data_IF_342690331972
#
_entry.id   IF_342690331972
#
_cell.length_a   1.000
_cell.length_b   1.000
_cell.length_c   1.000
_cell.angle_alpha   90.00
_cell.angle_beta   90.00
_cell.angle_gamma   90.00
#
_symmetry.space_group_name_H-M   'P 1'
#
loop_
_entity.id
_entity.type
_entity.pdbx_description
1 polymer ?
#
# COMPACT_ATOMS: atom_id res chain seq x y z
N UNK A 1 -4.64 29.93 4.52
CA UNK A 1 -5.28 28.83 5.56
C UNK A 1 -4.98 27.57 4.89
N UNK A 2 -4.26 26.87 4.85
CA UNK A 2 -3.97 25.27 4.08
C UNK A 2 -5.00 25.10 4.62
N UNK A 3 -5.86 24.37 3.71
CA UNK A 3 -6.42 23.00 4.65
C UNK A 3 -6.13 22.09 4.68
N UNK A 4 -5.42 21.29 5.94
CA UNK A 4 -4.98 19.96 6.08
C UNK A 4 -5.59 18.99 5.33
N UNK A 5 -5.12 18.33 3.87
CA UNK A 5 -5.33 17.27 3.22
C UNK A 5 -5.74 16.15 3.97
N UNK A 6 -6.97 15.73 4.41
CA UNK A 6 -7.68 14.29 5.16
C UNK A 6 -6.64 13.45 4.43
N UNK A 7 -5.58 12.99 4.98
CA UNK A 7 -5.37 11.96 3.86
C UNK A 7 -6.34 10.51 4.35
N UNK A 8 -6.95 10.23 3.21
CA UNK A 8 -7.83 8.72 3.24
C UNK A 8 -6.65 7.64 3.26
N UNK A 9 -7.36 6.82 4.39
CA UNK A 9 -6.43 5.68 4.32
C UNK A 9 -7.27 4.55 3.18
N UNK A 10 -8.15 4.44 3.08
CA UNK A 10 -9.04 4.03 2.03
C UNK A 10 -9.86 4.26 1.34
N UNK A 11 -10.28 3.58 0.08
CA UNK A 11 -11.02 4.56 -0.76
C UNK A 11 -12.07 3.57 -1.59
N UNK A 12 -12.94 3.91 -1.69
CA UNK A 12 -14.71 3.08 -1.99
C UNK A 12 -14.71 2.98 -3.44
N UNK A 13 -15.34 1.81 -3.94
CA UNK A 13 -15.70 1.49 -5.74
C UNK A 13 -15.87 2.65 -6.40
N UNK A 14 -16.56 3.20 -5.89
CA UNK A 14 -17.46 4.41 -6.70
C UNK A 14 -16.09 6.09 -7.04
N UNK A 15 -15.75 5.88 -5.68
CA UNK A 15 -14.73 6.72 -5.94
C UNK A 15 -13.80 6.93 -6.60
N UNK A 16 -12.71 5.20 -6.40
CA UNK A 16 -12.06 5.06 -8.08
C UNK A 16 -12.55 5.07 -9.00
N UNK A 17 -13.77 4.59 -9.09
CA UNK A 17 -14.28 4.43 -10.64
C UNK A 17 -14.85 6.06 -11.05
N UNK A 18 -14.41 6.61 -10.07
CA UNK A 18 -14.53 8.23 -11.12
C UNK A 18 -13.11 8.77 -10.78
N UNK A 19 -12.58 8.84 -9.78
CA UNK A 19 -10.68 9.21 -10.11
C UNK A 19 -10.12 8.37 -11.38
N UNK A 20 -10.46 7.23 -12.16
CA UNK A 20 -9.99 6.27 -13.05
C UNK A 20 -10.87 7.24 -14.38
N UNK A 21 -11.62 7.52 -14.29
CA UNK A 21 -12.24 8.28 -15.72
C UNK A 21 -11.96 10.14 -15.73
N UNK A 22 -11.35 10.46 -14.87
CA UNK A 22 -11.16 11.83 -14.39
C UNK A 22 -9.54 11.54 -14.64
N UNK A 23 -8.99 10.52 -14.90
CA UNK A 23 -7.48 10.54 -14.60
C UNK A 23 -6.48 11.00 -13.81
N UNK A 24 -7.19 11.37 -12.42
CA UNK A 24 -6.51 11.92 -11.20
C UNK A 24 -5.80 10.84 -10.55
N UNK A 25 -6.09 9.41 -10.53
CA UNK A 25 -5.07 8.18 -9.57
C UNK A 25 -4.02 7.24 -10.38
N UNK A 26 -3.46 7.00 -9.72
CA UNK A 26 -2.41 6.08 -10.00
C UNK A 26 -3.09 4.61 -9.49
N UNK A 27 -3.28 3.71 -10.47
CA UNK A 27 -4.11 2.26 -9.66
C UNK A 27 -2.76 1.25 -9.61
N UNK A 28 -2.55 0.47 -8.63
CA UNK A 28 -0.96 -0.51 -8.32
C UNK A 28 -2.09 -1.79 -7.72
N UNK A 29 -1.99 -2.36 -8.94
CA UNK A 29 -2.40 -4.51 -8.72
C UNK A 29 -0.75 -4.82 -7.84
N UNK A 30 -1.19 -5.64 -6.92
CA UNK A 30 -0.07 -6.03 -6.60
C UNK A 30 -0.13 -7.25 -6.55
N UNK A 31 -0.96 -8.03 -6.97
CA UNK A 31 -1.52 -9.14 -7.59
C UNK A 31 0.12 -9.56 -8.43
N UNK A 32 -0.05 -11.43 -8.89
CA UNK A 32 0.94 -11.64 -9.53
C UNK A 32 1.18 -11.25 -10.58
N UNK A 33 1.77 -11.36 -11.23
CA UNK A 33 2.31 -10.42 -13.03
C UNK A 33 1.85 -11.20 -13.87
N UNK A 34 1.40 -12.88 -13.68
CA UNK A 34 0.50 -14.03 -14.84
C UNK A 34 -1.01 -13.67 -14.23
N UNK A 35 -1.53 -12.73 -13.15
CA UNK A 35 -3.00 -12.34 -12.88
C UNK A 35 -3.77 -11.30 -13.27
N UNK A 36 -2.59 -10.82 -13.11
CA UNK A 36 -2.21 -8.89 -13.53
C UNK A 36 -2.68 -9.20 -14.89
N UNK A 37 -1.59 -9.76 -15.79
CA UNK A 37 -2.04 -10.33 -17.22
C UNK A 37 -3.28 -10.72 -18.03
N UNK A 38 -3.85 -11.42 -17.05
CA UNK A 38 -5.26 -11.82 -17.19
C UNK A 38 -6.15 -10.83 -17.38
N UNK A 39 -6.62 -10.46 -16.19
CA UNK A 39 -7.50 -9.12 -16.35
C UNK A 39 -7.01 -8.16 -14.56
N UNK A 40 -7.19 -7.10 -14.78
CA UNK A 40 -6.84 -6.01 -13.56
C UNK A 40 -7.89 -4.82 -13.71
N UNK A 41 -7.79 -4.00 -13.13
CA UNK A 41 -8.55 -2.81 -12.75
C UNK A 41 -8.65 -1.98 -13.67
N UNK A 42 -9.01 -1.57 -14.81
CA UNK A 42 -8.73 -0.42 -15.40
C UNK A 42 -7.18 0.62 -14.93
N UNK A 43 -6.63 0.85 -15.93
CA UNK A 43 -5.45 1.58 -15.99
C UNK A 43 -4.38 1.46 -15.05
N UNK A 44 -4.25 0.12 -13.76
CA UNK A 44 -3.76 -0.27 -13.36
C UNK A 44 -2.14 -0.40 -13.29
N UNK A 45 -1.31 -0.21 -12.65
CA UNK A 45 0.16 -1.04 -13.27
C UNK A 45 0.48 -2.03 -12.11
N UNK A 46 1.53 -2.74 -12.78
CA UNK A 46 1.45 -4.21 -11.65
C UNK A 46 2.71 -3.96 -10.68
N UNK A 47 2.81 -4.08 -9.47
CA UNK A 47 3.80 -4.21 -8.46
C UNK A 47 3.45 -5.43 -8.20
N UNK A 48 3.92 -6.44 -8.09
CA UNK A 48 4.12 -8.05 -7.60
C UNK A 48 4.81 -7.69 -5.89
N UNK A 49 3.95 -7.52 -4.54
CA UNK A 49 4.94 -7.40 -3.47
C UNK A 49 6.34 -8.47 -3.56
N UNK A 50 6.93 -9.28 -4.24
CA UNK A 50 7.84 -10.10 -4.27
C UNK A 50 8.83 -9.02 -4.80
N UNK A 51 8.51 -8.03 -6.25
CA UNK A 51 9.49 -7.14 -6.46
C UNK A 51 9.78 -6.25 -5.36
N UNK A 52 8.75 -5.10 -4.75
CA UNK A 52 9.15 -4.66 -3.72
C UNK A 52 10.63 -5.44 -3.23
N UNK A 53 9.76 -6.67 -2.05
CA UNK A 53 10.70 -6.84 -0.94
C UNK A 53 12.16 -7.66 -1.70
N UNK A 54 12.10 -8.11 -2.89
CA UNK A 54 13.70 -8.03 -3.33
C UNK A 54 14.61 -7.41 -2.89
N UNK A 55 14.39 -5.72 -2.96
CA UNK A 55 15.16 -4.73 -2.62
C UNK A 55 14.39 -3.55 -2.30
N UNK A 56 14.25 -3.32 -0.86
CA UNK A 56 12.93 -1.90 -0.57
C UNK A 56 13.75 -0.40 -0.13
N UNK A 57 15.42 -0.63 -0.57
CA UNK A 57 16.03 0.58 -0.23
C UNK A 57 14.92 2.04 -0.91
N UNK A 58 15.45 3.02 -0.07
CA UNK A 58 14.57 4.21 -0.81
C UNK A 58 15.05 4.57 -2.52
N UNK A 59 15.69 4.16 -2.68
CA UNK A 59 16.37 4.42 -4.25
C UNK A 59 15.95 3.40 -5.12
N UNK A 60 15.83 2.35 -4.27
CA UNK A 60 15.16 1.44 -5.76
C UNK A 60 13.59 1.52 -5.49
N UNK A 61 13.15 1.63 -4.59
CA UNK A 61 11.51 2.21 -4.45
C UNK A 61 10.88 3.22 -5.51
N UNK A 62 11.83 4.57 -5.14
CA UNK A 62 12.18 5.85 -5.61
C UNK A 62 11.76 5.13 -7.08
N UNK A 63 12.84 4.67 -8.36
CA UNK A 63 12.84 3.92 -9.35
C UNK A 63 11.51 3.35 -9.77
N UNK A 64 11.13 2.83 -8.93
CA UNK A 64 9.90 1.86 -9.22
C UNK A 64 8.67 2.77 -9.05
N UNK A 65 8.72 3.56 -8.29
CA UNK A 65 7.55 4.83 -8.28
C UNK A 65 7.70 5.98 -9.26
N UNK A 66 8.77 5.86 -10.02
CA UNK A 66 9.36 6.69 -10.81
C UNK A 66 8.82 6.29 -12.23
N UNK A 67 8.72 5.05 -12.11
CA UNK A 67 8.75 4.11 -13.50
C UNK A 67 6.96 3.49 -13.60
N UNK A 68 6.63 3.66 -12.89
CA UNK A 68 4.92 3.73 -12.32
C UNK A 68 4.16 4.76 -12.86
N UNK A 69 4.89 6.12 -13.04
CA UNK A 69 4.69 7.69 -13.36
C UNK A 69 3.98 7.98 -12.10
N UNK A 70 4.10 8.03 -11.07
CA UNK A 70 4.07 8.81 -9.97
C UNK A 70 4.96 9.26 -9.30
N UNK A 71 4.46 10.79 -9.50
CA UNK A 71 5.48 12.30 -8.64
C UNK A 71 5.00 12.37 -7.00
N UNK A 72 5.30 13.52 -6.61
CA UNK A 72 4.77 13.84 -5.06
C UNK A 72 3.44 14.47 -5.18
N UNK A 73 2.69 14.93 -6.11
CA UNK A 73 1.61 15.14 -6.61
C UNK A 73 0.22 14.11 -7.05
N UNK A 74 1.01 12.81 -7.10
CA UNK A 74 0.11 11.75 -8.02
C UNK A 74 -0.85 11.15 -6.82
N UNK A 75 -2.20 11.07 -7.00
CA UNK A 75 -2.91 10.29 -6.09
C UNK A 75 -2.55 8.60 -6.19
N UNK A 76 -2.68 7.87 -5.34
CA UNK A 76 -2.32 6.81 -5.61
C UNK A 76 -3.49 5.65 -5.06
N UNK A 77 -3.68 4.77 -5.94
CA UNK A 77 -4.63 3.62 -4.87
C UNK A 77 -4.17 2.21 -4.97
N UNK A 78 -4.00 1.28 -4.27
CA UNK A 78 -3.53 0.36 -4.41
C UNK A 78 -4.17 -0.82 -3.53
N UNK A 79 -4.07 -2.07 -4.46
CA UNK A 79 -5.78 -3.22 -4.17
C UNK A 79 -4.93 -4.45 -4.76
N UNK A 80 -5.37 -5.35 -3.87
CA UNK A 80 -5.10 -6.85 -3.86
C UNK A 80 -6.53 -7.83 -4.13
N UNK A 81 -6.07 -9.20 -3.86
CA UNK A 81 -6.83 -10.24 -3.35
C UNK A 81 -6.74 -10.74 -1.57
N UNK A 82 -6.11 -10.06 -1.00
CA UNK A 82 -5.92 -10.54 0.04
C UNK A 82 -6.95 -9.96 1.26
N UNK A 83 -7.74 -8.73 0.84
CA UNK A 83 -8.38 -7.88 1.74
C UNK A 83 -7.55 -7.00 2.09
N UNK A 84 -6.41 -6.41 1.33
CA UNK A 84 -5.41 -5.33 2.09
C UNK A 84 -4.31 -5.28 2.32
N UNK A 85 -3.92 -7.19 2.72
CA UNK A 85 -2.83 -8.18 3.15
C UNK A 85 -1.28 -7.79 2.68
N UNK A 86 -1.29 -7.50 0.95
CA UNK A 86 -0.44 -7.55 0.20
C UNK A 86 -0.09 -6.00 0.13
N UNK A 87 -1.16 -5.26 -0.19
CA UNK A 87 -1.66 -3.82 -0.52
C UNK A 87 -1.08 -3.00 0.69
N UNK A 88 -1.37 -3.32 1.86
CA UNK A 88 -1.06 -2.50 3.15
C UNK A 88 0.50 -2.34 2.89
N UNK A 89 1.17 -3.10 3.04
CA UNK A 89 2.88 -3.58 2.74
C UNK A 89 3.42 -2.21 1.54
N UNK A 90 2.50 -2.81 0.59
CA UNK A 90 2.97 -1.12 -0.62
C UNK A 90 2.60 -0.17 -0.47
N UNK A 91 1.17 0.49 0.01
CA UNK A 91 0.94 1.75 0.54
C UNK A 91 1.98 2.09 2.04
N UNK A 92 2.45 1.20 2.96
CA UNK A 92 3.15 1.98 4.04
C UNK A 92 4.51 1.87 3.41
N UNK A 93 5.08 1.32 2.18
CA UNK A 93 6.40 1.43 1.94
C UNK A 93 6.38 3.21 1.06
N UNK A 94 5.11 3.29 0.01
CA UNK A 94 5.23 4.54 -0.27
C UNK A 94 4.95 5.84 0.48
N UNK A 95 4.26 5.45 1.60
CA UNK A 95 4.10 6.17 2.77
C UNK A 95 5.81 6.11 3.43
N UNK A 96 6.52 5.52 3.89
CA UNK A 96 7.78 5.83 4.39
C UNK A 96 8.44 6.45 3.71
N UNK A 97 8.50 6.34 2.10
CA UNK A 97 9.55 7.15 1.11
C UNK A 97 8.86 8.64 1.22
N UNK A 98 7.72 8.95 1.62
CA UNK A 98 7.47 10.20 1.75
C UNK A 98 6.34 10.53 1.00
N UNK A 99 5.85 9.84 0.10
CA UNK A 99 4.36 9.81 -0.26
C UNK A 99 3.04 9.74 0.06
N UNK A 100 1.94 11.34 0.04
CA UNK A 100 1.15 11.47 1.01
C UNK A 100 0.05 11.20 0.65
N UNK A 101 -0.20 11.32 -0.46
CA UNK A 101 -1.89 10.78 -1.16
C UNK A 101 -1.43 9.25 -1.78
N UNK A 102 -1.60 8.23 -0.91
CA UNK A 102 -2.32 6.93 -0.96
C UNK A 102 -3.11 5.96 -0.21
N UNK A 103 -3.87 5.53 -0.72
CA UNK A 103 -4.77 4.64 -0.48
C UNK A 103 -5.05 3.11 -0.83
N UNK A 104 -6.05 2.26 0.07
CA UNK A 104 -6.15 1.03 -0.26
C UNK A 104 -7.68 0.78 -0.95
N UNK A 105 -7.77 0.11 -1.75
CA UNK A 105 -9.57 -0.03 -2.47
C UNK A 105 -10.08 -0.97 -1.30
N UNK A 106 -11.45 -0.48 -0.43
CA UNK A 106 -11.57 -1.16 0.52
C UNK A 106 -12.51 -2.57 -0.49
N UNK A 107 -12.07 -3.24 -1.12
CA UNK A 107 -12.12 -4.79 -1.61
C UNK A 107 -11.19 -5.26 -2.22
N UNK A 108 -11.88 -6.60 -2.87
CA UNK A 108 -10.86 -7.52 -3.62
C UNK A 108 -10.71 -7.45 -4.56
N UNK A 109 -9.95 -7.94 -5.65
CA UNK A 109 -10.07 -7.64 -6.99
C UNK A 109 -11.21 -8.90 -7.74
N UNK A 110 -11.33 -10.36 -6.60
CA UNK A 110 -12.38 -11.27 -6.80
C UNK A 110 -13.50 -9.89 -6.63
N UNK A 111 -14.15 -9.76 -5.41
CA UNK A 111 -15.56 -8.56 -5.79
C UNK A 111 -15.70 -7.65 -6.55
N UNK A 112 -14.75 -7.28 -7.16
CA UNK A 112 -14.22 -6.14 -8.06
C UNK A 112 -15.44 -6.74 -9.26
N UNK A 113 -14.66 -8.16 -10.10
CA UNK A 113 -15.00 -9.13 -10.83
C UNK A 113 -16.87 -9.30 -10.84
N UNK A 114 -16.74 -9.97 -9.35
CA UNK A 114 -18.14 -10.46 -9.11
C UNK A 114 -19.30 -9.26 -9.30
N UNK A 115 -18.98 -8.23 -9.12
CA UNK A 115 -20.08 -7.37 -8.99
C UNK A 115 -20.18 -6.91 -10.59
N UNK A 116 -19.22 -7.18 -11.45
CA UNK A 116 -19.47 -7.11 -12.81
C UNK A 116 -19.00 -5.49 -13.35
N UNK A 117 -17.74 -5.38 -12.66
CA UNK A 117 -17.06 -4.21 -12.73
C UNK A 117 -16.52 -4.03 -13.83
N UNK A 118 -15.90 -3.20 -14.64
CA UNK A 118 -14.75 -2.99 -15.64
C UNK A 118 -13.23 -3.70 -15.09
N UNK A 119 -12.93 -4.08 -16.36
CA UNK A 119 -11.43 -4.81 -16.30
C UNK A 119 -11.05 -4.65 -17.61
N UNK A 120 -9.82 -4.39 -17.97
CA UNK A 120 -8.78 -4.40 -18.60
C UNK A 120 -7.63 -5.39 -18.58
N UNK A 121 -6.81 -6.56 -19.77
CA UNK A 121 -5.42 -6.66 -19.60
C UNK A 121 -4.73 -5.97 -20.70
N UNK A 122 -4.93 -4.83 -21.19
CA UNK A 122 -3.87 -3.84 -21.68
C UNK A 122 -3.29 -3.28 -20.88
N UNK A 123 -1.59 -3.37 -20.60
CA UNK A 123 -1.01 -3.00 -20.22
C UNK A 123 -0.48 -1.49 -20.42
N UNK A 124 -1.03 -0.50 -19.68
CA UNK A 124 -0.73 1.02 -19.63
C UNK A 124 0.43 1.34 -20.03
N UNK A 125 0.34 2.60 -21.23
CA UNK A 125 2.14 2.90 -21.58
C UNK A 125 2.19 4.22 -20.13
N UNK A 126 3.06 4.01 -19.98
CA UNK A 126 3.26 5.08 -18.67
C UNK A 126 4.40 5.76 -18.71
N UNK A 127 4.08 7.23 -18.84
CA UNK A 127 5.46 8.09 -18.75
C UNK A 127 6.15 8.15 -17.68
N UNK A 128 7.01 8.18 -17.31
CA UNK A 128 7.66 8.36 -16.24
C UNK A 128 7.77 9.67 -15.76
N UNK A 129 7.70 9.62 -14.49
CA UNK A 129 7.98 10.71 -13.41
C UNK A 129 9.19 11.12 -12.07
N UNK A 130 9.06 12.21 -11.61
CA UNK A 130 10.24 12.08 -10.68
C UNK A 130 9.49 12.54 -9.77
N UNK A 131 9.79 11.17 -8.18
CA UNK A 131 9.24 11.20 -7.43
C UNK A 131 10.59 11.85 -6.17
N UNK A 132 10.41 12.75 -5.29
CA UNK A 132 10.99 13.37 -4.27
C UNK A 132 11.22 12.06 -2.96
N UNK A 133 12.49 11.81 -2.43
CA UNK A 133 12.41 11.01 -0.84
C UNK A 133 12.65 11.93 -0.21
N UNK A 134 11.71 11.82 0.75
CA UNK A 134 11.28 12.67 2.04
C UNK A 134 10.79 11.19 3.17
N UNK A 135 12.05 10.42 3.10
CA UNK A 135 11.63 9.36 3.96
C UNK A 135 10.81 9.65 5.75
N UNK A 136 9.89 9.23 6.06
CA UNK A 136 9.41 9.16 7.53
C UNK A 136 9.42 8.63 8.62
N UNK A 137 10.51 8.50 9.21
CA UNK A 137 11.06 6.95 9.66
C UNK A 137 10.36 7.17 11.37
N UNK A 138 9.35 7.99 11.55
CA UNK A 138 8.65 8.28 12.67
C UNK A 138 7.69 6.74 12.44
N UNK A 139 7.13 6.89 11.38
CA UNK A 139 6.54 5.52 11.51
C UNK A 139 7.03 3.76 11.40
N UNK A 140 8.22 3.92 11.56
CA UNK A 140 9.30 3.04 11.25
C UNK A 140 9.60 2.16 13.16
N UNK A 141 8.71 1.40 13.86
CA UNK A 141 9.67 1.11 15.05
C UNK A 141 10.36 0.02 14.44
N UNK A 142 11.83 0.63 15.27
CA UNK A 142 13.05 -0.19 14.69
C UNK A 142 13.19 -0.50 16.64
N UNK A 143 13.93 -1.78 16.22
CA UNK A 143 14.56 -2.88 17.51
C UNK A 143 14.96 -1.43 18.83
N UNK A 144 15.58 -1.11 18.35
CA UNK A 144 16.33 0.23 19.39
C UNK A 144 15.26 0.93 20.05
N UNK A 145 14.33 1.92 18.94
CA UNK A 145 12.90 2.48 19.31
C UNK A 145 12.32 1.27 20.58
N UNK A 146 11.65 -0.10 20.16
CA UNK A 146 11.31 -0.92 20.92
C UNK A 146 11.65 -1.09 22.33
N UNK A 147 12.88 -0.71 22.16
CA UNK A 147 14.00 -1.81 23.84
C UNK A 147 13.35 -0.23 24.45
N UNK A 148 13.53 1.09 23.99
CA UNK A 148 13.42 1.97 24.90
C UNK A 148 11.58 2.44 25.17
N UNK A 149 11.46 2.05 24.32
CA UNK A 149 9.53 2.30 24.57
C UNK A 149 8.87 1.04 25.73
N UNK A 150 9.50 0.02 25.91
CA UNK A 150 9.29 -0.96 27.01
C UNK A 150 8.04 -0.37 27.93
N UNK A 151 8.87 0.11 28.78
CA UNK A 151 8.44 1.22 29.72
C UNK A 151 7.55 2.68 30.01
N UNK A 152 7.86 3.03 28.55
CA UNK A 152 6.76 4.49 28.39
C UNK A 152 5.22 4.24 28.57
N UNK A 153 4.66 5.16 28.82
CA UNK A 153 3.55 5.18 28.93
C UNK A 153 2.85 5.97 28.02
N UNK A 154 1.86 5.17 27.47
CA UNK A 154 1.02 4.98 26.28
C UNK A 154 1.74 5.03 25.34
N UNK A 155 2.67 4.36 25.08
CA UNK A 155 3.18 3.05 24.27
C UNK A 155 2.69 1.52 24.14
N UNK A 156 1.64 1.17 23.38
CA UNK A 156 1.02 -0.28 23.46
C UNK A 156 1.76 -0.93 21.86
N UNK A 157 1.99 -2.14 22.50
CA UNK A 157 2.93 -3.19 21.22
C UNK A 157 1.55 -4.09 20.81
N UNK A 158 1.13 -4.28 19.52
CA UNK A 158 0.82 -5.35 19.14
C UNK A 158 1.17 -6.06 18.34
N UNK A 159 0.56 -7.44 18.34
CA UNK A 159 1.33 -8.37 17.59
C UNK A 159 -0.15 -8.83 16.71
N UNK A 160 -0.22 -8.64 15.55
CA UNK A 160 -1.22 -8.67 14.80
C UNK A 160 -1.38 -10.30 13.71
N UNK A 161 -0.40 -10.76 14.32
CA UNK A 161 -0.16 -12.01 13.74
C UNK A 161 -0.95 -13.20 14.12
N UNK A 162 -1.23 -13.99 13.40
CA UNK A 162 -2.50 -15.55 14.03
C UNK A 162 -2.08 -15.79 15.45
N UNK A 163 -2.85 -16.19 15.99
CA UNK A 163 -3.32 -16.15 17.43
C UNK A 163 -1.83 -17.42 17.85
N UNK A 164 -1.70 -18.55 17.22
CA UNK A 164 -0.62 -19.32 17.07
C UNK A 164 0.45 -18.91 17.14
N UNK A 165 0.70 -18.13 16.05
CA UNK A 165 1.76 -17.17 16.06
C UNK A 165 2.19 -17.17 17.18
N UNK A 166 1.64 -15.84 17.26
CA UNK A 166 1.50 -15.10 19.06
C UNK A 166 1.63 -15.99 19.99
N UNK A 167 1.03 -17.50 20.34
CA UNK A 167 1.28 -18.08 21.20
C UNK A 167 2.41 -19.01 21.06
N UNK A 168 3.22 -19.38 20.20
CA UNK A 168 4.29 -19.48 20.02
C UNK A 168 5.83 -19.02 20.19
N UNK A 169 5.70 -17.90 20.26
CA UNK A 169 6.85 -16.82 20.37
C UNK A 169 6.47 -15.32 19.37
N UNK A 170 6.17 -14.66 20.86
CA UNK A 170 6.23 -12.76 20.69
C UNK A 170 7.18 -12.65 21.48
N UNK A 171 6.81 -10.59 20.63
CA UNK A 171 7.67 -9.97 21.45
C UNK A 171 7.44 -9.76 23.18
N UNK A 172 8.11 -9.63 23.79
CA UNK A 172 8.50 -9.30 25.39
C UNK A 172 6.75 -8.07 25.90
N UNK A 173 5.94 -8.25 26.64
CA UNK A 173 4.55 -6.55 26.44
C UNK A 173 3.85 -6.60 25.15
N UNK A 174 4.18 -7.51 24.17
CA UNK A 174 3.01 -7.41 22.77
C UNK A 174 1.43 -8.27 23.36
N UNK A 175 0.22 -7.28 23.24
CA UNK A 175 -0.22 -7.59 23.24
C UNK A 175 -1.43 -8.65 21.43
N UNK A 176 -1.98 -9.45 21.87
CA UNK A 176 -2.66 -10.29 20.72
C UNK A 176 -3.68 -9.19 19.94
N UNK A 177 -3.47 -8.66 19.05
CA UNK A 177 -4.50 -8.50 18.22
C UNK A 177 -4.22 -9.13 16.38
N UNK A 178 -4.94 -10.24 16.12
CA UNK A 178 -4.55 -10.91 15.34
C UNK A 178 -5.96 -10.05 13.98
N UNK A 179 -4.73 -10.05 12.81
CA UNK A 179 -5.76 -9.76 11.47
C UNK A 179 -6.42 -10.39 10.74
N UNK A 180 -6.54 -11.54 11.13
CA UNK A 180 -8.03 -12.18 11.24
C UNK A 180 -7.68 -13.66 12.06
#
# INVERSE_FOLDING_TARGET
>A
MSQEKVVKTTTDIDSLRSEIRDKSVRVIDVRREEDYKKDHIPTAVNLPLANLLSDDSPERVQKLVNSMGIDDETSVVVYDDTFGALASRVAWTLEYLGHSDVSLLETTYGNWKSLGLEKDDVIPEIQKKEHSINLRPEILATSDYLESAKEKKGVILVDNRERLNYLEQHIPGAISLPYR
#
